data_IF_891760342050
#
_entry.id   IF_891760342050
#
_cell.length_a   1.000
_cell.length_b   1.000
_cell.length_c   1.000
_cell.angle_alpha   90.00
_cell.angle_beta   90.00
_cell.angle_gamma   90.00
#
_symmetry.space_group_name_H-M   'P 1'
#
loop_
_entity.id
_entity.type
_entity.pdbx_description
1 polymer ?
#
# COMPACT_ATOMS: atom_id res chain seq x y z
N UNK A 1 -19.61 9.68 -18.30
CA UNK A 1 -18.46 8.80 -18.92
C UNK A 1 -19.09 7.79 -18.65
N UNK A 2 -18.52 7.44 -20.13
CA UNK A 2 -19.33 6.07 -20.76
C UNK A 2 -18.82 4.78 -20.58
N UNK A 3 -17.50 4.20 -19.96
CA UNK A 3 -16.92 3.33 -19.53
C UNK A 3 -15.68 3.45 -18.31
N UNK A 4 -15.63 2.88 -17.57
CA UNK A 4 -14.18 2.78 -16.11
C UNK A 4 -12.74 2.80 -17.14
N UNK A 5 -12.97 2.09 -18.19
CA UNK A 5 -11.65 1.63 -19.18
C UNK A 5 -11.58 2.44 -20.31
N UNK A 6 -12.23 3.60 -20.83
CA UNK A 6 -12.19 4.53 -21.66
C UNK A 6 -10.72 5.46 -20.70
N UNK A 7 -9.41 5.30 -21.15
CA UNK A 7 -8.09 6.40 -20.77
C UNK A 7 -8.51 7.83 -20.49
N UNK A 8 -9.34 8.42 -21.75
CA UNK A 8 -9.39 9.85 -21.98
C UNK A 8 -9.71 10.35 -21.05
N UNK A 9 -11.32 9.64 -20.77
CA UNK A 9 -12.26 10.06 -20.38
C UNK A 9 -11.69 9.66 -18.66
N UNK A 10 -11.28 9.20 -18.08
CA UNK A 10 -10.63 8.63 -17.27
C UNK A 10 -9.87 9.77 -16.36
N UNK A 11 -8.70 9.94 -17.21
CA UNK A 11 -7.78 10.99 -17.23
C UNK A 11 -8.84 12.52 -16.79
N UNK A 12 -9.43 12.51 -18.06
CA UNK A 12 -10.52 14.24 -17.53
C UNK A 12 -11.18 14.04 -16.36
N UNK A 13 -11.71 12.87 -15.82
CA UNK A 13 -12.42 13.15 -14.42
C UNK A 13 -11.68 13.47 -13.73
N UNK A 14 -10.52 12.31 -13.48
CA UNK A 14 -9.74 12.87 -11.91
C UNK A 14 -9.01 13.78 -12.21
N UNK A 15 -8.84 14.32 -13.50
CA UNK A 15 -8.08 16.00 -13.28
C UNK A 15 -9.10 16.78 -13.13
N UNK A 16 -10.41 17.17 -13.22
CA UNK A 16 -11.54 17.83 -12.80
C UNK A 16 -11.66 17.80 -11.42
N UNK A 17 -12.05 16.08 -10.80
CA UNK A 17 -12.25 16.45 -9.13
C UNK A 17 -10.67 16.82 -8.67
N UNK A 18 -9.31 16.84 -9.11
CA UNK A 18 -8.45 17.34 -8.41
C UNK A 18 -8.64 18.82 -8.50
N UNK A 19 -8.77 19.17 -9.66
CA UNK A 19 -9.16 20.62 -10.13
C UNK A 19 -10.56 21.03 -8.94
N UNK A 20 -11.30 20.83 -8.68
CA UNK A 20 -12.79 20.87 -7.70
C UNK A 20 -11.90 20.47 -6.26
N UNK A 21 -10.64 20.09 -5.56
CA UNK A 21 -10.84 19.96 -4.95
C UNK A 21 -9.98 20.50 -4.48
N UNK A 22 -8.85 21.72 -5.46
CA UNK A 22 -8.05 22.77 -5.21
C UNK A 22 -8.71 24.18 -5.32
N UNK A 23 -9.79 24.02 -6.16
CA UNK A 23 -10.57 25.40 -5.95
C UNK A 23 -11.71 25.76 -4.87
N UNK A 24 -12.01 24.68 -4.43
CA UNK A 24 -13.14 24.53 -3.19
C UNK A 24 -12.36 24.25 -1.65
N UNK A 25 -10.82 24.22 -2.04
CA UNK A 25 -10.30 23.53 -0.78
C UNK A 25 -10.83 22.37 0.13
N UNK A 26 -11.22 21.67 -0.59
CA UNK A 26 -12.13 20.39 0.02
C UNK A 26 -11.56 19.20 -0.17
N UNK A 27 -11.90 18.04 0.63
CA UNK A 27 -11.36 16.60 0.22
C UNK A 27 -12.24 15.90 -0.63
N UNK A 28 -11.91 15.80 -1.79
CA UNK A 28 -12.88 14.33 -2.24
C UNK A 28 -12.30 13.25 -2.37
N UNK A 29 -13.69 12.49 -1.92
CA UNK A 29 -13.45 10.84 -1.29
C UNK A 29 -13.99 10.31 -2.53
N UNK A 30 -13.32 9.07 -3.38
CA UNK A 30 -13.62 8.75 -4.03
C UNK A 30 -13.80 7.14 -3.70
N UNK A 31 -14.51 6.40 -3.92
CA UNK A 31 -15.08 4.88 -3.30
C UNK A 31 -15.00 3.66 -5.04
N UNK A 32 -14.25 2.86 -5.14
CA UNK A 32 -14.12 2.33 -6.07
C UNK A 32 -13.93 0.56 -5.35
N UNK A 33 -13.92 -0.79 -6.78
CA UNK A 33 -13.70 -1.74 -6.22
C UNK A 33 -12.43 -2.09 -6.75
N UNK A 34 -12.04 -3.39 -5.92
CA UNK A 34 -10.45 -4.08 -6.30
C UNK A 34 -11.53 -4.87 -7.83
N UNK A 35 -10.03 -5.36 -8.38
CA UNK A 35 -10.13 -6.23 -9.37
C UNK A 35 -10.12 -7.44 -8.47
N UNK A 36 -10.75 -8.36 -8.78
CA UNK A 36 -10.74 -9.67 -8.29
C UNK A 36 -9.43 -10.64 -8.31
N UNK A 37 -8.86 -10.28 -6.92
CA UNK A 37 -7.31 -11.65 -6.76
C UNK A 37 -6.84 -9.96 -7.07
N UNK A 38 -6.63 -8.87 -6.74
CA UNK A 38 -5.26 -7.86 -7.01
C UNK A 38 -5.67 -6.96 -6.24
N UNK A 39 -5.06 -6.05 -5.77
CA UNK A 39 -4.56 -4.55 -5.24
C UNK A 39 -4.95 -3.89 -5.98
N UNK A 40 -4.89 -3.87 -7.60
CA UNK A 40 -5.36 -3.03 -8.57
C UNK A 40 -6.44 -2.14 -8.52
N UNK A 41 -6.84 -1.29 -8.69
CA UNK A 41 -8.08 -0.30 -8.72
C UNK A 41 -8.49 -0.90 -10.04
N UNK A 42 -9.83 -1.09 -10.20
CA UNK A 42 -10.58 -1.22 -11.61
C UNK A 42 -10.79 -0.25 -12.47
N UNK A 43 -9.85 -1.09 -13.71
CA UNK A 43 -10.13 0.60 -14.75
C UNK A 43 -9.12 1.46 -15.01
N UNK A 44 -9.00 2.00 -16.11
CA UNK A 44 -8.44 3.15 -16.35
C UNK A 44 -8.65 4.52 -14.97
N UNK A 45 -9.35 4.28 -14.54
CA UNK A 45 -9.84 5.69 -13.62
C UNK A 45 -9.11 5.32 -12.55
N UNK A 46 -9.18 3.60 -12.18
CA UNK A 46 -8.47 3.17 -11.10
C UNK A 46 -7.20 3.90 -10.90
N UNK A 47 -6.39 3.40 -12.05
CA UNK A 47 -5.02 3.62 -12.52
C UNK A 47 -4.86 5.06 -11.88
N UNK A 48 -5.58 5.89 -12.97
CA UNK A 48 -5.82 7.59 -12.58
C UNK A 48 -5.50 8.28 -11.28
N UNK A 49 -6.69 7.73 -10.38
CA UNK A 49 -6.73 7.72 -9.23
C UNK A 49 -5.90 7.61 -8.40
N UNK A 50 -5.32 6.14 -8.33
CA UNK A 50 -4.00 5.39 -7.71
C UNK A 50 -2.48 6.64 -8.03
N UNK A 51 -2.35 7.20 -9.59
CA UNK A 51 -1.56 7.89 -9.55
C UNK A 51 -1.72 9.14 -8.61
N UNK A 52 -2.61 10.29 -8.68
CA UNK A 52 -3.10 11.17 -8.32
C UNK A 52 -3.56 11.49 -7.08
N UNK A 53 -4.28 10.86 -6.57
CA UNK A 53 -4.53 10.78 -5.02
C UNK A 53 -3.56 10.87 -4.36
N UNK A 54 -4.10 11.63 -2.99
CA UNK A 54 -3.05 11.99 -1.79
C UNK A 54 -2.86 10.73 -1.06
N UNK A 55 -3.76 9.92 -0.60
CA UNK A 55 -4.20 8.81 -0.03
C UNK A 55 -4.76 7.90 -0.95
N UNK A 56 -4.77 6.75 0.19
CA UNK A 56 -5.37 5.44 -0.59
C UNK A 56 -5.94 4.49 0.40
N UNK A 57 -6.94 4.19 0.50
CA UNK A 57 -7.70 3.31 1.99
C UNK A 57 -7.61 2.19 1.32
N UNK A 58 -7.64 0.70 1.86
CA UNK A 58 -8.38 -0.29 1.32
C UNK A 58 -9.64 -0.47 2.60
N UNK A 59 -10.88 -1.37 2.63
CA UNK A 59 -11.39 -1.94 3.32
C UNK A 59 -11.97 -3.10 3.07
N UNK A 60 -11.41 -3.92 4.46
CA UNK A 60 -11.27 -5.41 3.81
C UNK A 60 -12.22 -6.09 4.74
N UNK A 61 -12.85 -7.60 4.86
CA UNK A 61 -12.71 -8.22 5.97
C UNK A 61 -11.92 -8.60 6.75
N UNK A 62 -12.26 -8.46 8.13
CA UNK A 62 -11.15 -8.74 9.29
C UNK A 62 -11.24 -10.68 9.30
N UNK A 63 -10.17 -10.69 9.98
CA UNK A 63 -10.43 -12.48 10.34
C UNK A 63 -11.31 -12.80 11.36
N UNK A 64 -11.95 -11.51 11.98
CA UNK A 64 -12.75 -11.81 13.49
C UNK A 64 -14.17 -11.36 11.93
N UNK A 65 -15.16 -11.88 11.77
CA UNK A 65 -16.04 -11.58 10.57
C UNK A 65 -16.94 -10.66 11.66
N UNK A 66 -17.11 -10.22 12.50
CA UNK A 66 -17.74 -9.41 13.19
C UNK A 66 -17.14 -7.29 12.75
N UNK A 67 -15.99 -7.53 12.33
CA UNK A 67 -15.20 -6.20 11.74
C UNK A 67 -14.47 -6.51 10.23
N UNK A 68 -14.45 -5.39 10.13
CA UNK A 68 -13.72 -4.42 8.84
C UNK A 68 -12.87 -3.72 8.77
N UNK A 69 -11.68 -4.51 8.42
CA UNK A 69 -10.25 -3.65 8.43
C UNK A 69 -9.80 -2.54 7.61
N UNK A 70 -9.21 -1.14 8.09
CA UNK A 70 -9.10 -0.19 7.18
C UNK A 70 -7.31 0.00 7.00
N UNK A 71 -6.96 0.01 5.78
CA UNK A 71 -5.69 -0.25 5.80
C UNK A 71 -4.89 0.79 5.03
N UNK A 72 -3.95 1.66 5.12
CA UNK A 72 -3.24 2.69 4.00
C UNK A 72 -2.90 1.98 3.10
N UNK A 73 -2.91 1.74 2.03
CA UNK A 73 -2.20 1.49 0.51
C UNK A 73 -1.40 2.79 -0.12
N UNK A 74 -1.44 4.11 0.09
CA UNK A 74 -0.52 4.92 -0.16
C UNK A 74 -0.74 6.29 0.87
N UNK A 75 0.08 6.25 0.86
CA UNK A 75 0.40 7.98 2.39
C UNK A 75 1.20 9.46 1.49
N UNK A 76 0.86 10.17 1.13
CA UNK A 76 1.87 11.12 0.07
C UNK A 76 3.15 11.55 0.70
N UNK A 77 3.19 11.80 1.82
CA UNK A 77 4.43 11.96 2.57
C UNK A 77 4.66 11.18 3.73
N UNK A 78 4.09 9.63 3.65
CA UNK A 78 4.95 8.67 4.47
C UNK A 78 4.73 7.52 4.10
N UNK A 79 5.27 6.31 5.14
CA UNK A 79 5.05 5.04 4.66
C UNK A 79 3.55 4.74 4.96
N UNK A 80 2.71 3.86 3.99
CA UNK A 80 1.12 3.04 4.37
C UNK A 80 1.58 2.24 5.68
N UNK A 81 2.56 1.54 5.75
CA UNK A 81 3.18 0.32 6.88
C UNK A 81 3.30 1.34 8.04
N UNK A 82 3.10 2.42 8.03
CA UNK A 82 3.52 3.07 9.60
C UNK A 82 2.20 3.81 10.10
N UNK A 83 1.13 3.63 9.04
CA UNK A 83 -0.35 4.06 9.35
C UNK A 83 -1.17 2.76 10.23
N UNK A 84 -1.90 3.25 11.44
CA UNK A 84 -2.56 1.96 12.21
C UNK A 84 -3.65 1.57 11.50
N UNK A 85 -3.49 -0.15 11.58
CA UNK A 85 -5.04 -0.51 11.13
C UNK A 85 -5.89 -0.28 11.67
N UNK A 86 -7.20 -0.09 11.37
CA UNK A 86 -8.59 0.79 12.19
C UNK A 86 -9.54 -0.32 12.12
N UNK A 87 -9.95 -0.24 12.84
CA UNK A 87 -10.94 -1.26 13.29
C UNK A 87 -12.60 -1.08 12.98
N UNK A 88 -13.03 -1.28 12.27
CA UNK A 88 -14.80 -0.95 12.27
C UNK A 88 -15.80 -2.47 12.54
N UNK A 89 -16.59 -2.08 13.38
CA UNK A 89 -17.76 -2.92 13.23
C UNK A 89 -19.32 -2.54 13.44
N UNK A 90 -20.28 -3.24 13.01
CA UNK A 90 -21.41 -2.40 12.96
C UNK A 90 -22.49 -2.70 14.21
N UNK A 91 -22.48 -1.87 14.54
CA UNK A 91 -23.60 -1.59 15.47
C UNK A 91 -25.03 -1.36 15.74
N UNK A 92 -25.77 -2.29 16.53
CA UNK A 92 -26.97 -2.68 15.81
C UNK A 92 -28.05 -1.20 16.54
N UNK A 93 -27.29 -0.63 17.46
CA UNK A 93 -28.31 0.27 18.32
C UNK A 93 -27.88 1.56 17.30
N UNK A 94 -26.91 2.06 17.09
CA UNK A 94 -26.60 3.30 15.83
C UNK A 94 -26.88 2.95 14.22
N UNK A 95 -27.05 1.76 14.37
CA UNK A 95 -27.37 1.49 12.34
C UNK A 95 -26.88 1.54 11.69
N UNK A 96 -25.02 1.25 11.76
CA UNK A 96 -23.81 2.10 11.43
C UNK A 96 -22.48 1.36 11.85
N UNK A 97 -21.51 1.52 11.01
CA UNK A 97 -20.15 0.61 11.37
C UNK A 97 -19.47 2.12 11.96
N UNK A 98 -19.35 1.69 13.02
CA UNK A 98 -18.50 2.40 14.02
C UNK A 98 -17.10 2.30 14.62
N UNK A 99 -15.80 2.71 14.98
CA UNK A 99 -14.87 2.37 15.00
C UNK A 99 -14.49 1.94 16.22
N UNK A 100 -13.91 0.84 16.04
CA UNK A 100 -13.51 -0.41 16.93
C UNK A 100 -12.49 -0.45 18.24
N UNK A 101 -11.32 0.60 17.54
CA UNK A 101 -9.97 0.74 17.78
C UNK A 101 -8.47 0.02 16.67
N UNK A 102 -7.63 -0.19 17.33
CA UNK A 102 -6.50 -0.55 15.98
C UNK A 102 -6.16 -2.28 16.07
N UNK A 103 -6.38 -2.56 15.41
CA UNK A 103 -4.88 -3.76 15.11
C UNK A 103 -3.92 -4.04 16.31
N UNK A 104 -3.78 -4.82 16.80
CA UNK A 104 -2.37 -5.08 17.84
C UNK A 104 -1.15 -4.32 17.01
N UNK A 105 0.09 -4.41 17.88
CA UNK A 105 1.36 -4.56 17.56
C UNK A 105 1.59 -5.25 16.50
N UNK A 106 1.21 -6.34 17.13
CA UNK A 106 1.89 -7.74 16.74
C UNK A 106 1.21 -7.98 14.91
N UNK A 107 0.07 -7.51 15.29
CA UNK A 107 -0.81 -7.66 13.56
C UNK A 107 -0.66 -6.56 12.51
N UNK A 108 0.59 -5.67 13.14
CA UNK A 108 0.91 -4.39 12.49
C UNK A 108 2.11 -4.91 12.22
N UNK A 109 3.45 -5.67 12.70
CA UNK A 109 4.00 -6.19 12.35
C UNK A 109 4.04 -7.13 11.27
N UNK A 110 3.09 -8.00 11.78
CA UNK A 110 3.40 -8.88 10.95
C UNK A 110 2.79 -8.86 9.44
N UNK A 111 1.80 -7.77 9.53
CA UNK A 111 0.98 -7.26 8.30
C UNK A 111 2.76 -6.32 7.28
N UNK A 112 3.20 -5.55 7.94
CA UNK A 112 4.52 -5.28 7.60
C UNK A 112 5.54 -6.22 7.22
N UNK A 113 5.77 -7.26 8.05
CA UNK A 113 6.44 -8.33 7.26
C UNK A 113 6.21 -8.74 5.61
N UNK A 114 5.35 -9.17 6.27
CA UNK A 114 4.25 -9.99 4.90
C UNK A 114 4.38 -9.08 3.44
N UNK A 115 3.86 -7.40 3.55
CA UNK A 115 4.70 -6.74 2.77
C UNK A 115 5.82 -6.92 2.19
N UNK A 116 6.27 -6.74 2.96
CA UNK A 116 7.97 -6.46 2.60
C UNK A 116 8.26 -7.98 1.87
N UNK A 117 8.26 -8.75 2.30
CA UNK A 117 8.55 -10.20 2.22
C UNK A 117 7.68 -9.91 0.42
N UNK A 118 6.25 -9.81 0.01
CA UNK A 118 6.03 -9.75 -1.24
C UNK A 118 6.47 -8.66 -2.23
N UNK A 119 6.77 -7.41 -1.79
CA UNK A 119 7.82 -6.82 -2.29
C UNK A 119 9.43 -7.45 -3.06
N UNK A 120 9.70 -7.61 -2.06
CA UNK A 120 11.13 -8.53 -2.24
C UNK A 120 10.95 -9.42 -3.22
N UNK A 121 10.19 -10.33 -3.10
CA UNK A 121 9.84 -11.53 -3.96
C UNK A 121 9.53 -10.91 -5.37
N UNK A 122 8.81 -9.93 -5.68
CA UNK A 122 8.71 -9.46 -6.65
C UNK A 122 9.79 -8.51 -7.26
N UNK A 123 10.90 -7.62 -6.76
CA UNK A 123 11.86 -7.23 -7.31
C UNK A 123 13.09 -7.94 -7.51
N UNK A 124 12.85 -9.27 -6.43
CA UNK A 124 13.92 -10.01 -7.28
C UNK A 124 13.37 -11.26 -7.82
N UNK A 125 11.91 -11.17 -8.72
CA UNK A 125 11.64 -11.92 -9.94
C UNK A 125 12.66 -11.39 -11.11
N UNK A 126 13.03 -10.02 -11.08
CA UNK A 126 13.85 -9.61 -12.24
C UNK A 126 15.17 -9.31 -12.03
N UNK A 127 15.79 -9.28 -10.91
CA UNK A 127 16.89 -9.09 -10.63
C UNK A 127 17.96 -10.53 -9.79
N UNK A 128 18.64 -10.94 -9.67
CA UNK A 128 19.22 -12.23 -9.02
C UNK A 128 19.71 -11.10 -7.64
N UNK A 129 20.58 -9.95 -8.08
CA UNK A 129 21.49 -9.22 -6.85
C UNK A 129 21.38 -7.51 -6.99
N UNK A 130 21.43 -6.95 -6.16
CA UNK A 130 21.50 -5.62 -6.06
C UNK A 130 21.78 -5.19 -5.23
N UNK A 131 23.33 -4.25 -5.28
CA UNK A 131 24.10 -2.93 -4.32
C UNK A 131 22.96 -2.81 -3.68
N UNK A 132 23.45 -2.12 -2.54
CA UNK A 132 22.45 -1.59 -1.36
C UNK A 132 22.15 0.17 -2.21
N UNK A 133 22.61 0.56 -2.29
CA UNK A 133 21.96 1.72 -3.46
C UNK A 133 20.45 1.28 -4.64
N UNK A 134 21.33 0.69 -5.00
CA UNK A 134 20.18 0.10 -6.24
C UNK A 134 18.85 -0.17 -5.86
N UNK A 135 18.98 -0.71 -4.04
CA UNK A 135 17.58 -1.56 -3.41
C UNK A 135 17.48 -0.58 -2.94
N UNK A 136 17.93 0.30 -2.19
CA UNK A 136 17.22 1.77 -1.83
C UNK A 136 16.33 2.63 -2.57
N UNK A 137 17.09 2.60 -4.19
CA UNK A 137 16.68 3.16 -5.24
C UNK A 137 15.09 2.29 -5.19
N UNK A 138 15.03 1.44 -5.57
CA UNK A 138 13.74 0.38 -5.97
C UNK A 138 12.55 0.13 -5.09
N UNK A 139 13.27 0.21 -3.58
CA UNK A 139 12.22 0.43 -2.54
C UNK A 139 11.57 1.78 -2.67
N UNK A 140 12.65 2.83 -2.79
CA UNK A 140 11.71 4.38 -2.98
C UNK A 140 10.94 4.42 -3.73
N UNK A 141 11.28 3.67 -4.99
CA UNK A 141 10.25 4.22 -6.16
C UNK A 141 8.98 3.26 -5.89
N UNK A 142 9.14 1.72 -5.70
CA UNK A 142 7.49 0.71 -4.95
C UNK A 142 6.94 1.44 -3.69
N UNK A 143 7.24 1.89 -2.51
CA UNK A 143 7.10 2.23 -1.61
C UNK A 143 6.49 3.66 -1.78
N UNK A 144 7.48 4.74 -2.70
CA UNK A 144 6.86 5.45 -2.55
C UNK A 144 7.37 6.55 -0.93
N UNK A 145 8.53 6.13 -0.81
CA UNK A 145 9.00 6.15 0.41
C UNK A 145 10.17 7.22 0.17
N UNK A 146 10.89 8.09 1.09
CA UNK A 146 11.74 8.73 0.89
C UNK A 146 13.18 7.80 1.18
N UNK A 147 14.26 8.01 0.91
CA UNK A 147 15.57 7.55 1.23
C UNK A 147 15.77 7.15 2.65
N UNK A 148 15.64 7.72 3.63
CA UNK A 148 15.70 7.25 5.27
C UNK A 148 14.75 6.14 5.47
N UNK A 149 13.41 6.43 5.05
CA UNK A 149 12.49 5.57 5.55
C UNK A 149 13.08 3.96 4.44
N UNK A 150 13.17 4.05 3.55
CA UNK A 150 14.43 2.96 2.84
C UNK A 150 15.01 2.21 3.06
N UNK A 151 15.99 3.08 3.89
CA UNK A 151 17.21 2.31 4.24
C UNK A 151 16.71 1.67 5.92
N UNK A 152 15.50 2.28 6.91
CA UNK A 152 14.97 1.81 7.84
C UNK A 152 14.37 0.60 7.22
N UNK A 153 14.10 0.42 6.24
CA UNK A 153 13.33 -1.04 6.03
C UNK A 153 14.37 -1.81 4.95
N UNK A 154 15.66 -1.83 4.55
CA UNK A 154 16.05 -2.71 4.66
C UNK A 154 17.16 -3.07 5.34
N UNK A 155 17.28 -2.23 6.48
CA UNK A 155 17.69 -2.71 8.11
C UNK A 155 16.94 -3.70 8.69
N UNK A 156 15.40 -3.37 8.65
CA UNK A 156 14.16 -4.71 9.13
C UNK A 156 14.39 -5.54 8.33
N UNK A 157 14.61 -5.48 7.10
CA UNK A 157 14.48 -6.90 6.27
C UNK A 157 15.50 -7.07 6.61
N UNK A 158 16.95 -6.87 6.73
CA UNK A 158 18.15 -8.03 7.29
C UNK A 158 17.95 -8.45 8.12
N UNK A 159 17.55 -7.81 9.48
CA UNK A 159 17.43 -8.37 10.89
C UNK A 159 15.74 -9.59 10.89
N UNK A 160 14.89 -9.49 9.66
CA UNK A 160 14.25 -10.24 10.09
C UNK A 160 14.03 -11.48 8.65
N UNK A 161 15.54 -11.51 8.36
CA UNK A 161 16.14 -12.38 7.07
C UNK A 161 15.23 -12.53 5.95
N UNK A 162 14.47 -11.71 5.45
CA UNK A 162 13.98 -11.08 4.63
C UNK A 162 14.84 -10.97 3.50
N UNK A 163 15.57 -10.64 3.66
CA UNK A 163 16.94 -10.08 3.02
C UNK A 163 18.54 -10.81 3.40
N UNK A 164 18.96 -11.22 2.28
CA UNK A 164 20.40 -12.05 2.59
C UNK A 164 21.38 -11.03 2.21
N UNK A 165 22.89 -11.25 2.48
CA UNK A 165 23.70 -10.43 1.62
C UNK A 165 24.28 -11.68 1.40
N UNK A 166 24.88 -11.31 0.08
CA UNK A 166 26.52 -11.75 -0.44
C UNK A 166 27.77 -11.87 0.17
N UNK A 167 28.71 -12.55 -0.18
CA UNK A 167 30.10 -12.19 -0.31
C UNK A 167 30.72 -10.92 -0.83
N UNK A 168 30.43 -10.61 -1.78
CA UNK A 168 30.22 -9.32 -2.51
C UNK A 168 29.79 -8.14 -1.77
N UNK A 169 29.59 -8.22 -0.65
CA UNK A 169 28.34 -6.84 -0.22
C UNK A 169 26.82 -7.01 -0.98
N UNK A 170 26.44 -7.80 -1.92
CA UNK A 170 25.02 -7.42 -2.63
C UNK A 170 24.21 -8.28 -2.23
N UNK A 171 22.86 -7.47 -2.07
CA UNK A 171 21.75 -8.33 -1.45
C UNK A 171 20.73 -9.27 -2.54
N UNK A 172 20.21 -10.13 -1.83
CA UNK A 172 18.96 -11.10 -2.33
C UNK A 172 18.22 -11.56 -1.31
N UNK A 173 17.49 -12.20 -1.89
CA UNK A 173 16.34 -13.24 -0.79
C UNK A 173 16.77 -13.39 -0.04
N UNK A 174 16.21 -13.33 1.35
CA UNK A 174 16.25 -14.34 2.35
C UNK A 174 15.85 -15.54 2.24
N UNK A 175 15.97 -15.96 3.75
CA UNK A 175 15.43 -17.47 4.38
C UNK A 175 13.50 -17.52 4.26
N UNK A 176 13.36 -16.24 4.55
CA UNK A 176 11.41 -15.97 4.60
C UNK A 176 10.73 -15.70 3.35
N UNK A 177 12.37 -15.37 2.81
CA UNK A 177 11.28 -15.53 1.21
C UNK A 177 11.17 -16.77 0.17
N UNK A 178 11.39 -17.66 0.79
CA UNK A 178 11.24 -19.38 0.39
C UNK A 178 10.24 -20.47 1.01
N UNK A 179 9.49 -19.53 1.92
CA UNK A 179 9.10 -20.09 2.60
C UNK A 179 7.29 -19.90 1.96
#
# INVERSE_FOLDING_TARGET
MRSANDETESIAVVDELYRLAGIYNTCIICVLHFVPNGIKLRGHIGSELQRKSAGILSIEKDDNPEYSVVKALKVRDGSPLDVPMMLFGWDKGLEMHVYRGEKSKEDKEKRKTDELISIVTEIFQSNHRLSYQELCDVLMRELGVKERTAKKYIAYMREQRILSQDTAGNYQKGELCHT
#
